data_IF_451336289668
#
_entry.id   IF_451336289668
#
_cell.length_a   1.000
_cell.length_b   1.000
_cell.length_c   1.000
_cell.angle_alpha   90.00
_cell.angle_beta   90.00
_cell.angle_gamma   90.00
#
_symmetry.space_group_name_H-M   'P 1'
#
loop_
_entity.id
_entity.type
_entity.pdbx_description
1 polymer ?
#
# COMPACT_ATOMS: atom_id res chain seq x y z
N UNK A 1 4.14 -10.26 -44.38
CA UNK A 1 4.23 -8.88 -44.14
C UNK A 1 4.42 -8.37 -42.72
N UNK A 2 4.62 -7.19 -43.31
CA UNK A 2 5.80 -6.30 -41.93
C UNK A 2 4.47 -5.56 -40.71
N UNK A 3 4.98 -6.11 -39.78
CA UNK A 3 4.39 -6.03 -38.38
C UNK A 3 2.89 -4.51 -38.61
N UNK A 4 3.55 -3.52 -39.43
CA UNK A 4 3.89 -1.92 -39.37
C UNK A 4 2.47 -1.90 -40.54
N UNK A 5 2.46 -2.42 -41.72
CA UNK A 5 1.34 -2.25 -42.67
C UNK A 5 0.32 -3.41 -42.11
N UNK A 6 0.21 -4.45 -41.35
CA UNK A 6 -1.24 -4.93 -40.69
C UNK A 6 -1.44 -4.19 -39.79
N UNK A 7 -0.96 -3.16 -39.24
CA UNK A 7 -1.31 -2.21 -37.73
C UNK A 7 -2.13 -1.29 -38.69
N UNK A 8 -1.11 -0.48 -40.22
CA UNK A 8 -1.89 0.39 -40.66
C UNK A 8 -3.11 -0.06 -41.61
N UNK A 9 -3.21 -1.44 -42.07
CA UNK A 9 -4.56 -1.84 -42.37
C UNK A 9 -5.46 -2.12 -41.49
N UNK A 10 -5.85 -2.17 -40.16
CA UNK A 10 -6.33 -2.16 -39.38
C UNK A 10 -7.03 -0.76 -38.73
N UNK A 11 -5.61 0.39 -38.93
CA UNK A 11 -6.04 1.75 -38.84
C UNK A 11 -6.58 2.61 -39.57
N UNK A 12 -6.94 2.00 -40.85
CA UNK A 12 -7.28 2.84 -41.64
C UNK A 12 -9.29 1.94 -41.95
N UNK A 13 -9.34 0.76 -41.56
CA UNK A 13 -10.78 0.45 -41.50
C UNK A 13 -11.60 1.10 -40.34
N UNK A 14 -10.75 1.05 -39.51
CA UNK A 14 -11.18 1.64 -38.55
C UNK A 14 -11.43 3.11 -38.78
N UNK A 15 -10.30 4.31 -39.13
CA UNK A 15 -10.63 5.82 -39.41
C UNK A 15 -11.08 6.60 -40.68
N UNK A 16 -11.03 5.76 -41.53
CA UNK A 16 -11.59 5.88 -42.86
C UNK A 16 -13.19 5.09 -43.14
N UNK A 17 -13.50 3.83 -42.63
CA UNK A 17 -14.67 3.42 -42.86
C UNK A 17 -15.16 3.49 -41.83
N UNK A 18 -14.80 3.40 -40.53
CA UNK A 18 -15.77 3.61 -39.30
C UNK A 18 -16.07 2.24 -38.63
N UNK A 19 -15.47 1.00 -39.37
CA UNK A 19 -15.82 -0.60 -38.60
C UNK A 19 -15.46 -0.53 -37.19
N UNK A 20 -16.38 -0.80 -36.22
CA UNK A 20 -16.07 -1.08 -35.05
C UNK A 20 -15.03 -2.08 -34.75
N UNK A 21 -14.30 -2.21 -33.23
CA UNK A 21 -13.65 -3.08 -33.53
C UNK A 21 -14.00 -4.52 -32.89
N UNK A 22 -15.06 -4.87 -32.59
CA UNK A 22 -15.89 -5.34 -32.80
C UNK A 22 -16.46 -6.41 -33.98
N UNK A 23 -16.76 -5.53 -35.11
CA UNK A 23 -17.58 -6.08 -36.45
C UNK A 23 -15.61 -6.77 -37.17
N UNK A 24 -14.07 -5.39 -36.91
CA UNK A 24 -13.11 -6.00 -36.98
C UNK A 24 -13.05 -7.75 -36.98
N UNK A 25 -12.93 -7.53 -35.54
CA UNK A 25 -12.91 -8.84 -35.02
C UNK A 25 -13.29 -10.65 -35.95
N UNK A 26 -14.95 -9.81 -35.90
CA UNK A 26 -15.45 -11.21 -36.51
C UNK A 26 -15.09 -10.77 -37.68
N UNK A 27 -15.04 -9.96 -38.86
CA UNK A 27 -14.35 -10.07 -39.89
C UNK A 27 -13.22 -10.78 -40.34
N UNK A 28 -12.18 -10.78 -39.49
CA UNK A 28 -10.42 -11.76 -39.46
C UNK A 28 -10.74 -12.55 -38.78
N UNK A 29 -11.55 -12.64 -37.75
CA UNK A 29 -11.81 -14.26 -36.76
C UNK A 29 -10.59 -14.16 -35.90
N UNK A 30 -10.62 -13.17 -35.30
CA UNK A 30 -9.17 -12.70 -34.11
C UNK A 30 -9.87 -12.14 -33.02
N UNK A 31 -9.21 -12.27 -31.83
CA UNK A 31 -10.05 -11.78 -30.98
C UNK A 31 -10.20 -10.40 -31.08
N UNK A 32 -10.65 -9.80 -29.82
CA UNK A 32 -11.53 -8.33 -30.04
C UNK A 32 -10.21 -7.71 -29.25
N UNK A 33 -8.98 -8.15 -28.40
CA UNK A 33 -8.49 -7.72 -27.77
C UNK A 33 -6.96 -7.61 -28.67
N UNK A 34 -7.04 -8.56 -28.83
CA UNK A 34 -6.04 -8.35 -30.36
C UNK A 34 -6.24 -7.29 -31.53
N UNK A 35 -7.42 -6.90 -31.93
CA UNK A 35 -8.24 -5.84 -32.50
C UNK A 35 -7.61 -4.63 -32.20
N UNK A 36 -8.07 -4.91 -30.66
CA UNK A 36 -7.46 -3.59 -29.87
C UNK A 36 -6.26 -3.06 -29.71
N UNK A 37 -5.54 -3.93 -29.46
CA UNK A 37 -4.07 -3.83 -29.22
C UNK A 37 -3.63 -3.07 -30.94
N UNK A 38 -3.77 -3.82 -31.54
CA UNK A 38 -3.41 -3.32 -33.27
C UNK A 38 -3.63 -2.07 -33.28
N UNK A 39 -5.29 -1.65 -33.53
CA UNK A 39 -5.71 -0.40 -32.96
C UNK A 39 -4.89 0.77 -32.52
N UNK A 40 -4.25 0.46 -31.21
CA UNK A 40 -3.67 1.94 -30.34
C UNK A 40 -2.35 1.77 -30.62
N UNK A 41 -2.23 0.57 -31.70
CA UNK A 41 -0.47 0.88 -31.98
C UNK A 41 -0.51 1.50 -33.45
N UNK A 42 -2.12 1.75 -34.47
CA UNK A 42 -1.88 2.05 -35.28
C UNK A 42 -2.37 3.44 -35.04
N UNK A 43 -2.63 4.17 -33.85
CA UNK A 43 -3.03 5.26 -33.48
C UNK A 43 -1.71 6.48 -32.82
N UNK A 44 -0.07 5.28 -32.75
CA UNK A 44 1.03 5.83 -32.79
C UNK A 44 1.14 7.49 -33.58
N UNK A 45 1.62 7.95 -33.27
CA UNK A 45 2.02 9.83 -34.15
C UNK A 45 3.00 8.98 -35.25
N UNK A 46 2.17 9.29 -37.27
CA UNK A 46 3.64 9.16 -37.97
C UNK A 46 4.63 8.76 -37.82
N UNK A 47 5.17 9.76 -37.08
CA UNK A 47 6.70 10.00 -37.03
C UNK A 47 7.54 8.51 -36.58
N UNK A 48 6.63 7.95 -35.26
CA UNK A 48 6.89 6.46 -34.35
C UNK A 48 6.02 5.71 -35.48
N UNK A 49 5.59 5.93 -36.25
CA UNK A 49 4.84 4.61 -36.92
C UNK A 49 6.33 4.21 -38.30
N UNK A 50 6.69 5.79 -38.79
CA UNK A 50 7.74 5.49 -39.82
C UNK A 50 8.93 4.71 -39.44
N UNK A 51 9.33 5.53 -37.80
CA UNK A 51 10.53 4.58 -37.62
C UNK A 51 10.31 3.08 -37.20
N UNK A 52 9.52 2.58 -36.93
CA UNK A 52 8.73 0.97 -36.98
C UNK A 52 8.87 0.53 -37.83
N UNK A 53 8.37 1.40 -39.41
CA UNK A 53 8.57 0.58 -41.03
C UNK A 53 10.18 0.74 -41.32
N UNK A 54 10.95 1.27 -40.49
CA UNK A 54 12.25 0.96 -41.17
C UNK A 54 13.41 0.17 -40.61
N UNK A 55 12.71 -0.59 -38.92
CA UNK A 55 12.80 -1.68 -38.46
C UNK A 55 14.32 -1.09 -37.24
N UNK A 56 13.87 0.52 -36.90
CA UNK A 56 14.62 1.54 -36.16
C UNK A 56 14.26 1.13 -34.66
N UNK A 57 13.16 0.49 -34.97
CA UNK A 57 12.12 0.09 -33.44
C UNK A 57 11.63 -0.97 -33.34
N UNK A 58 11.63 -1.67 -32.19
CA UNK A 58 10.76 -3.23 -32.18
C UNK A 58 9.30 -2.84 -31.94
N UNK A 59 8.37 -3.74 -31.91
CA UNK A 59 6.89 -3.68 -31.82
C UNK A 59 6.72 -3.79 -30.48
N UNK A 60 7.59 -4.41 -29.20
CA UNK A 60 7.54 -3.76 -28.16
C UNK A 60 7.97 -2.32 -27.76
N UNK A 61 8.63 -1.93 -28.31
CA UNK A 61 9.06 -0.27 -27.96
C UNK A 61 7.92 0.66 -28.05
N UNK A 62 7.11 0.06 -29.86
CA UNK A 62 5.68 0.76 -29.59
C UNK A 62 4.88 0.64 -29.17
N UNK A 63 4.87 -1.03 -28.09
CA UNK A 63 3.60 -0.87 -27.55
C UNK A 63 3.58 0.03 -26.37
N UNK A 64 5.02 -0.30 -25.68
CA UNK A 64 5.55 0.70 -24.75
C UNK A 64 4.79 2.03 -24.92
N UNK A 65 4.40 2.80 -25.93
CA UNK A 65 4.54 3.47 -26.60
C UNK A 65 2.72 4.08 -26.31
N UNK A 66 2.21 3.33 -26.69
CA UNK A 66 0.46 3.28 -26.34
C UNK A 66 -0.07 3.53 -25.19
N UNK A 67 0.51 3.56 -24.41
CA UNK A 67 -0.01 4.41 -23.22
C UNK A 67 -0.45 5.29 -23.02
N UNK A 68 0.01 6.41 -23.92
CA UNK A 68 -0.92 7.72 -24.22
C UNK A 68 -0.95 7.61 -25.55
N UNK A 69 -2.05 8.96 -25.88
CA UNK A 69 -2.67 9.12 -27.26
C UNK A 69 -2.15 10.44 -27.64
N UNK A 70 -1.33 11.13 -26.88
CA UNK A 70 -0.28 12.57 -27.24
C UNK A 70 0.65 12.47 -27.68
N UNK A 71 0.49 12.62 -29.31
CA UNK A 71 1.54 12.33 -29.83
C UNK A 71 2.65 13.01 -29.86
N UNK A 72 2.87 14.35 -29.13
CA UNK A 72 3.68 15.07 -28.70
C UNK A 72 4.71 14.48 -27.51
N UNK A 73 3.76 14.03 -26.51
CA UNK A 73 4.58 12.91 -25.46
C UNK A 73 5.03 11.82 -26.10
N UNK A 74 4.30 11.03 -27.03
CA UNK A 74 5.18 9.97 -27.49
C UNK A 74 6.21 10.39 -28.52
N UNK A 75 6.60 11.13 -28.83
CA UNK A 75 7.83 11.56 -29.56
C UNK A 75 9.02 12.08 -28.98
N UNK A 76 8.14 12.55 -27.74
CA UNK A 76 9.34 13.18 -26.80
C UNK A 76 10.01 12.16 -26.00
N UNK A 77 9.10 11.22 -25.85
CA UNK A 77 9.40 9.66 -24.89
C UNK A 77 10.95 9.36 -25.88
N UNK A 78 10.48 9.02 -27.03
CA UNK A 78 11.14 8.32 -27.80
C UNK A 78 12.53 9.12 -28.38
N UNK A 79 12.00 10.06 -29.02
CA UNK A 79 13.19 11.23 -29.93
C UNK A 79 14.19 12.01 -28.90
N UNK A 80 13.65 11.92 -27.36
CA UNK A 80 14.11 12.58 -26.45
C UNK A 80 14.99 11.58 -25.68
N UNK A 81 15.36 9.98 -25.83
CA UNK A 81 16.00 9.74 -25.12
C UNK A 81 17.38 9.58 -25.82
N UNK A 82 18.18 9.90 -25.61
CA UNK A 82 19.76 10.16 -25.66
C UNK A 82 20.34 9.01 -25.99
N UNK A 83 19.91 7.34 -25.30
CA UNK A 83 20.77 6.34 -25.42
C UNK A 83 20.09 5.43 -25.85
N UNK A 84 20.15 4.36 -26.24
CA UNK A 84 19.15 3.17 -27.02
C UNK A 84 18.82 2.29 -25.51
N UNK A 85 19.56 2.48 -24.53
CA UNK A 85 18.85 1.56 -23.13
C UNK A 85 17.68 2.34 -23.02
N UNK A 86 17.54 4.00 -23.05
CA UNK A 86 16.25 4.52 -22.55
C UNK A 86 15.14 4.40 -23.27
N UNK A 87 15.79 3.73 -24.50
CA UNK A 87 14.27 3.33 -25.50
C UNK A 87 13.35 2.09 -24.84
N UNK A 88 14.09 1.62 -24.09
CA UNK A 88 14.09 -0.10 -23.69
C UNK A 88 12.64 0.28 -22.90
N UNK A 89 11.31 -0.91 -23.30
CA UNK A 89 9.59 -0.63 -22.98
C UNK A 89 9.58 -0.64 -21.97
N UNK A 90 10.42 -0.82 -20.38
CA UNK A 90 10.31 -0.32 -18.79
C UNK A 90 10.93 1.30 -18.78
N UNK A 91 11.45 1.60 -19.75
CA UNK A 91 12.06 2.93 -19.14
C UNK A 91 10.71 4.15 -20.49
N UNK A 92 10.75 3.70 -21.13
CA UNK A 92 9.31 4.59 -21.88
C UNK A 92 8.10 4.55 -21.29
N UNK A 93 7.75 3.42 -21.19
CA UNK A 93 6.54 3.27 -19.72
C UNK A 93 6.67 4.04 -18.76
N UNK A 94 7.98 3.90 -17.76
CA UNK A 94 8.63 5.16 -16.91
C UNK A 94 7.93 6.32 -17.19
N UNK A 95 8.58 6.67 -18.37
CA UNK A 95 9.27 8.11 -18.47
C UNK A 95 7.66 9.04 -19.10
N UNK A 96 6.57 8.03 -19.61
CA UNK A 96 5.57 8.61 -19.98
C UNK A 96 4.52 8.21 -18.90
N UNK A 97 4.68 7.60 -17.90
CA UNK A 97 3.73 7.73 -16.55
C UNK A 97 4.22 8.27 -15.51
N UNK A 98 5.47 9.01 -15.59
CA UNK A 98 6.48 9.89 -14.56
C UNK A 98 5.21 11.12 -14.28
N UNK A 99 4.21 11.90 -15.16
CA UNK A 99 3.52 12.81 -15.45
C UNK A 99 2.22 12.29 -14.91
N UNK A 100 1.66 11.04 -14.61
CA UNK A 100 0.80 10.55 -14.12
C UNK A 100 1.08 9.49 -12.72
N UNK A 101 -0.30 9.59 -12.20
CA UNK A 101 -0.60 8.66 -11.16
C UNK A 101 -0.27 7.16 -11.24
N UNK A 102 0.76 6.28 -11.25
CA UNK A 102 0.73 5.15 -11.13
C UNK A 102 -0.39 4.14 -10.37
N UNK A 103 -1.06 3.56 -10.98
CA UNK A 103 -2.10 2.13 -10.62
C UNK A 103 -1.42 1.62 -8.90
N UNK A 104 -0.12 1.24 -8.84
CA UNK A 104 0.80 1.10 -7.61
C UNK A 104 0.87 2.00 -6.57
N UNK A 105 0.69 3.16 -7.28
CA UNK A 105 0.58 4.56 -6.34
C UNK A 105 -0.51 4.66 -5.27
N UNK A 106 -0.33 4.68 -4.05
CA UNK A 106 -0.94 4.20 -2.42
C UNK A 106 -2.59 5.79 -2.94
N UNK A 107 -1.93 6.45 -3.58
CA UNK A 107 -2.96 7.57 -3.74
C UNK A 107 -3.88 6.91 -4.92
N UNK A 108 -3.20 6.82 -6.16
CA UNK A 108 -4.20 5.69 -7.01
C UNK A 108 -4.92 4.90 -6.63
N UNK A 109 -4.95 4.29 -5.36
CA UNK A 109 -5.28 2.95 -4.68
C UNK A 109 -6.54 4.03 -4.18
N UNK A 110 -6.67 4.54 -3.42
CA UNK A 110 -7.09 5.60 -2.52
C UNK A 110 -8.58 6.40 -2.73
N UNK A 111 -8.46 6.41 -3.84
CA UNK A 111 -9.01 8.05 -4.35
C UNK A 111 -9.68 7.11 -5.94
N UNK A 112 -9.36 6.53 -6.49
CA UNK A 112 -9.82 5.94 -7.61
C UNK A 112 -10.87 5.63 -8.17
N UNK A 113 -12.11 5.24 -6.95
CA UNK A 113 -13.88 5.30 -7.17
C UNK A 113 -14.06 6.73 -7.09
N UNK A 114 -13.49 7.97 -6.34
CA UNK A 114 -13.92 9.04 -6.58
C UNK A 114 -13.26 10.07 -7.05
N UNK A 115 -12.50 9.21 -8.15
CA UNK A 115 -11.64 10.23 -9.16
C UNK A 115 -12.51 9.70 -10.54
N UNK A 116 -12.98 8.27 -10.86
CA UNK A 116 -13.73 8.42 -11.39
C UNK A 116 -14.55 8.77 -11.73
N UNK A 117 -15.46 9.14 -10.48
CA UNK A 117 -16.88 9.46 -10.01
C UNK A 117 -16.83 10.73 -10.29
N UNK A 118 -15.76 11.36 -10.47
CA UNK A 118 -15.53 12.90 -10.34
C UNK A 118 -15.05 13.65 -11.96
N UNK A 119 -15.41 12.13 -12.92
CA UNK A 119 -15.02 11.91 -14.54
C UNK A 119 -13.68 12.05 -14.55
N UNK A 120 -12.61 12.26 -13.52
CA UNK A 120 -11.23 12.48 -13.90
C UNK A 120 -10.86 11.14 -14.89
N UNK A 121 -9.67 11.93 -16.04
CA UNK A 121 -9.62 11.16 -16.86
C UNK A 121 -8.72 10.52 -16.38
N UNK A 122 -8.75 9.38 -17.33
CA UNK A 122 -7.75 7.84 -16.87
C UNK A 122 -7.08 7.16 -17.85
N UNK A 123 -5.88 6.68 -18.68
CA UNK A 123 -5.63 5.79 -19.12
C UNK A 123 -5.19 4.48 -18.95
N UNK A 124 -5.56 3.16 -19.97
CA UNK A 124 -5.41 1.85 -19.13
C UNK A 124 -4.39 1.33 -20.47
N UNK A 125 -3.53 0.68 -19.88
CA UNK A 125 -2.49 -0.09 -20.54
C UNK A 125 -3.07 -1.10 -21.03
N UNK A 126 -3.32 -1.41 -22.38
CA UNK A 126 -4.00 -2.71 -22.79
C UNK A 126 -3.08 -3.75 -23.51
N UNK A 127 -1.45 -3.55 -23.50
CA UNK A 127 -0.72 -4.48 -23.48
C UNK A 127 -0.32 -4.88 -22.46
N UNK A 128 -0.47 -4.51 -20.75
CA UNK A 128 -0.33 -4.82 -19.36
C UNK A 128 -1.14 -6.48 -19.45
N UNK A 129 -0.15 -7.49 -18.41
CA UNK A 129 -0.65 -8.85 -18.12
C UNK A 129 -2.28 -8.30 -17.31
N UNK A 130 -1.94 -7.39 -16.19
CA UNK A 130 -3.14 -6.72 -15.10
C UNK A 130 -3.69 -5.69 -15.71
N UNK A 131 -5.18 -5.12 -15.50
CA UNK A 131 -5.43 -4.20 -16.03
C UNK A 131 -4.70 -3.15 -15.22
N UNK A 132 -4.05 -1.95 -15.70
CA UNK A 132 -2.81 -0.89 -14.74
C UNK A 132 -3.62 0.31 -15.45
N UNK A 133 -4.33 1.10 -14.74
CA UNK A 133 -5.17 2.26 -14.78
C UNK A 133 -4.44 3.39 -14.23
N UNK A 134 -3.81 4.21 -15.27
CA UNK A 134 -3.25 5.37 -14.31
C UNK A 134 -4.29 6.38 -14.65
N UNK A 135 -3.58 7.51 -13.29
CA UNK A 135 -4.73 8.65 -13.33
C UNK A 135 -3.85 9.96 -13.91
N UNK A 136 -4.60 10.58 -15.06
CA UNK A 136 -3.82 11.61 -15.71
C UNK A 136 -3.97 12.82 -14.55
N UNK A 137 -4.98 13.34 -14.00
CA UNK A 137 -5.00 14.36 -13.49
C UNK A 137 -4.37 14.56 -12.08
N UNK A 138 -2.97 14.55 -11.95
CA UNK A 138 -2.42 14.73 -10.14
C UNK A 138 -3.38 16.00 -9.38
N UNK A 139 -3.27 16.72 -9.82
CA UNK A 139 -4.14 17.71 -9.02
C UNK A 139 -5.36 17.63 -8.49
N UNK A 140 -6.44 17.10 -9.53
CA UNK A 140 -7.32 16.75 -9.18
C UNK A 140 -7.43 15.23 -8.00
N UNK A 141 -6.26 14.27 -8.40
CA UNK A 141 -6.16 12.94 -7.50
C UNK A 141 -5.69 13.71 -6.07
N UNK A 142 -5.32 14.65 -5.98
CA UNK A 142 -4.52 15.04 -4.69
C UNK A 142 -5.80 16.16 -3.63
N UNK A 143 -6.31 16.80 -4.51
CA UNK A 143 -7.39 17.56 -3.91
C UNK A 143 -8.70 16.90 -3.33
N UNK A 144 -8.86 15.12 -4.28
CA UNK A 144 -9.20 14.53 -3.78
C UNK A 144 -9.65 13.31 -2.34
N UNK A 145 -7.49 13.12 -2.72
CA UNK A 145 -7.43 13.04 -1.30
C UNK A 145 -7.43 13.71 -0.16
N UNK A 146 -7.27 14.73 -0.55
CA UNK A 146 -6.97 15.91 0.85
C UNK A 146 -8.53 15.94 1.42
N UNK A 147 -9.04 15.92 0.39
CA UNK A 147 -10.99 15.87 1.14
C UNK A 147 -11.26 15.07 1.96
N UNK A 148 -10.77 13.78 1.53
CA UNK A 148 -11.36 12.14 1.84
C UNK A 148 -10.51 12.44 3.17
N UNK A 149 -9.15 12.84 3.65
CA UNK A 149 -8.44 12.70 4.28
C UNK A 149 -8.78 13.50 5.80
N UNK A 150 -9.53 14.86 4.89
CA UNK A 150 -10.13 15.65 5.81
C UNK A 150 -11.11 15.29 6.52
N UNK A 151 -12.29 14.25 5.84
CA UNK A 151 -13.55 14.59 6.30
C UNK A 151 -13.50 12.92 7.59
N UNK A 152 -12.10 11.84 7.66
CA UNK A 152 -11.79 11.12 8.38
C UNK A 152 -11.33 11.60 9.46
N UNK A 153 -10.36 13.25 9.20
CA UNK A 153 -9.96 13.89 10.26
C UNK A 153 -11.26 14.84 11.09
N UNK A 154 -11.93 15.23 10.33
CA UNK A 154 -13.52 15.32 11.29
C UNK A 154 -13.96 14.32 12.41
N UNK A 155 -14.50 13.26 12.00
CA UNK A 155 -14.92 11.97 12.06
C UNK A 155 -14.13 11.09 13.71
N UNK A 156 -12.21 11.04 13.34
CA UNK A 156 -11.77 10.93 14.70
C UNK A 156 -11.39 12.29 15.52
N UNK A 157 -11.78 13.29 14.98
CA UNK A 157 -11.76 14.67 16.15
C UNK A 157 -12.52 14.61 16.89
N UNK A 158 -13.67 14.63 16.30
CA UNK A 158 -14.74 13.83 17.27
C UNK A 158 -14.90 13.25 18.27
N UNK A 159 -13.60 12.03 18.58
CA UNK A 159 -13.79 11.13 19.52
C UNK A 159 -12.87 11.67 20.70
N UNK A 160 -12.33 12.75 20.35
CA UNK A 160 -12.05 13.98 21.45
C UNK A 160 -10.50 14.08 21.43
N UNK A 161 -9.93 13.59 20.70
CA UNK A 161 -8.33 13.77 20.45
C UNK A 161 -7.38 15.61 20.56
N UNK A 162 -6.48 15.55 20.80
CA UNK A 162 -6.07 16.87 21.27
C UNK A 162 -5.70 17.44 19.53
N UNK A 163 -5.40 16.52 19.07
CA UNK A 163 -4.88 16.95 18.27
C UNK A 163 -5.21 15.86 16.90
N UNK A 164 -5.52 16.02 15.61
CA UNK A 164 -5.44 14.73 14.73
C UNK A 164 -4.70 15.40 13.65
N UNK A 165 -4.22 14.88 12.69
CA UNK A 165 -3.44 15.34 12.05
C UNK A 165 -3.53 14.27 10.66
N UNK A 166 -3.93 14.58 9.65
CA UNK A 166 -3.36 13.98 8.43
C UNK A 166 -2.11 13.87 7.88
N UNK A 167 -1.11 12.32 7.95
CA UNK A 167 -0.10 12.22 7.72
C UNK A 167 0.34 12.01 6.18
N UNK A 168 0.80 12.90 5.39
CA UNK A 168 0.46 12.60 3.52
C UNK A 168 1.70 13.46 2.95
N UNK A 169 2.50 12.69 2.14
CA UNK A 169 2.29 11.28 1.78
C UNK A 169 3.30 10.17 2.14
N UNK A 170 4.26 11.00 3.49
CA UNK A 170 5.10 9.84 4.34
C UNK A 170 4.59 9.66 5.52
N UNK A 171 4.69 8.73 6.46
CA UNK A 171 4.53 8.42 7.52
C UNK A 171 5.89 8.72 8.49
N UNK A 172 5.70 10.22 9.40
CA UNK A 172 6.30 10.53 10.15
C UNK A 172 6.03 9.66 11.75
N UNK A 173 5.22 8.77 11.90
CA UNK A 173 4.58 8.46 12.98
C UNK A 173 5.88 8.02 14.07
N UNK A 174 6.95 7.75 13.86
CA UNK A 174 7.92 7.66 14.53
C UNK A 174 9.18 8.59 14.94
N UNK A 175 8.41 9.95 14.42
CA UNK A 175 8.78 11.18 15.59
C UNK A 175 7.78 11.07 16.63
N UNK A 176 6.61 10.78 17.07
CA UNK A 176 5.87 11.08 18.44
C UNK A 176 6.02 9.95 19.20
N UNK A 177 5.68 10.15 20.25
CA UNK A 177 5.75 9.35 21.65
C UNK A 177 4.61 8.44 21.60
N UNK A 178 4.48 7.49 21.77
CA UNK A 178 3.34 6.50 21.97
C UNK A 178 2.66 6.41 23.47
N UNK A 179 1.48 6.37 23.72
CA UNK A 179 0.65 6.20 24.76
C UNK A 179 -0.47 4.97 24.52
N UNK A 180 -0.19 4.31 25.08
CA UNK A 180 -0.72 2.76 25.13
C UNK A 180 -2.41 3.05 25.07
N UNK A 181 -3.54 1.93 24.92
CA UNK A 181 -4.69 1.70 25.32
C UNK A 181 -4.68 1.14 27.12
N UNK A 182 -5.34 1.76 27.74
CA UNK A 182 -5.58 0.66 28.51
C UNK A 182 -6.90 -0.29 28.94
N UNK A 183 -6.68 -1.23 29.66
CA UNK A 183 -8.00 -2.42 29.86
C UNK A 183 -8.77 -1.83 30.73
N UNK A 184 -9.93 -1.21 30.15
CA UNK A 184 -10.87 -0.89 30.82
C UNK A 184 -12.48 -1.72 30.48
N UNK A 185 -12.81 -2.22 31.94
CA UNK A 185 -13.78 -3.28 32.09
C UNK A 185 -15.11 -2.75 31.36
N UNK A 186 -15.38 -4.09 30.74
CA UNK A 186 -16.45 -3.90 29.67
C UNK A 186 -17.97 -3.41 30.65
N UNK A 187 -18.66 -2.75 29.54
CA UNK A 187 -19.96 -2.15 30.10
C UNK A 187 -20.98 -3.44 30.79
N UNK A 188 -21.77 -3.72 31.95
CA UNK A 188 -22.61 -4.67 31.57
C UNK A 188 -23.49 -5.22 30.83
N UNK A 189 -24.07 -4.09 29.47
CA UNK A 189 -24.37 -4.61 28.71
C UNK A 189 -23.59 -5.06 27.31
N UNK A 190 -22.33 -4.79 26.94
CA UNK A 190 -21.20 -5.70 26.21
C UNK A 190 -20.58 -6.94 27.03
N UNK A 191 -20.57 -6.55 28.20
CA UNK A 191 -20.49 -8.49 28.50
C UNK A 191 -21.78 -9.20 28.37
N UNK A 192 -22.90 -8.48 28.37
CA UNK A 192 -24.11 -9.94 28.57
C UNK A 192 -23.91 -10.00 26.73
N UNK A 193 -23.86 -9.16 26.00
CA UNK A 193 -23.86 -9.41 24.57
C UNK A 193 -22.64 -10.13 23.98
N UNK A 194 -21.56 -10.02 24.38
CA UNK A 194 -20.20 -10.69 24.40
C UNK A 194 -20.57 -12.00 25.22
N UNK A 195 -21.83 -12.57 26.03
CA UNK A 195 -21.84 -13.69 26.29
C UNK A 195 -22.91 -14.78 25.65
N UNK A 196 -24.01 -13.65 24.93
CA UNK A 196 -24.80 -14.08 23.83
C UNK A 196 -24.17 -14.49 22.72
N UNK A 197 -23.45 -13.43 22.12
CA UNK A 197 -22.58 -13.68 21.03
C UNK A 197 -21.38 -14.83 20.70
N UNK A 198 -20.95 -15.40 22.43
CA UNK A 198 -20.30 -16.81 22.28
C UNK A 198 -20.71 -17.55 22.80
N UNK A 199 -21.92 -17.87 23.25
CA UNK A 199 -23.17 -18.57 22.78
C UNK A 199 -23.76 -19.22 21.19
N UNK A 200 -23.90 -18.03 20.56
CA UNK A 200 -23.92 -18.09 18.99
C UNK A 200 -23.13 -18.67 18.45
N UNK A 201 -22.02 -18.02 18.92
CA UNK A 201 -20.26 -18.57 18.22
C UNK A 201 -20.20 -20.08 18.57
N UNK A 202 -20.17 -20.71 19.44
CA UNK A 202 -20.38 -22.09 20.20
C UNK A 202 -20.97 -23.40 19.29
N UNK A 203 -22.37 -22.58 19.22
CA UNK A 203 -23.28 -23.06 18.22
C UNK A 203 -23.17 -23.40 16.93
N UNK A 204 -22.56 -22.38 16.21
CA UNK A 204 -22.31 -22.28 15.14
C UNK A 204 -20.74 -22.91 14.69
N UNK A 205 -19.52 -23.10 15.74
CA UNK A 205 -19.08 -23.93 15.55
C UNK A 205 -19.24 -24.96 15.76
N UNK A 206 -20.42 -25.27 16.13
CA UNK A 206 -20.30 -26.84 16.56
C UNK A 206 -21.29 -27.41 15.43
N UNK A 207 -21.81 -26.85 14.39
CA UNK A 207 -22.36 -26.88 13.15
C UNK A 207 -21.60 -27.00 12.18
N UNK A 208 -20.36 -26.15 12.21
CA UNK A 208 -19.28 -26.59 11.34
C UNK A 208 -18.41 -27.58 11.42
N UNK A 209 -18.25 -27.55 12.68
CA UNK A 209 -17.77 -28.94 12.96
C UNK A 209 -18.35 -30.77 12.25
N UNK A 210 -19.76 -30.03 12.59
CA UNK A 210 -20.76 -31.55 11.88
C UNK A 210 -21.21 -31.73 10.31
N UNK A 211 -20.71 -30.31 9.72
CA UNK A 211 -20.79 -30.01 8.62
C UNK A 211 -19.08 -30.37 8.21
N UNK A 212 -18.24 -30.50 8.57
CA UNK A 212 -16.92 -30.24 8.41
C UNK A 212 -15.68 -29.39 7.44
N UNK A 213 -16.63 -28.25 7.48
CA UNK A 213 -16.56 -26.98 7.22
C UNK A 213 -15.19 -26.17 7.90
N UNK A 214 -14.24 -26.35 8.34
CA UNK A 214 -12.73 -26.18 8.91
C UNK A 214 -11.73 -26.30 7.98
N UNK A 215 -12.09 -26.53 6.43
CA UNK A 215 -11.00 -26.62 5.39
C UNK A 215 -11.29 -25.74 4.89
N UNK A 216 -9.95 -25.21 3.64
CA UNK A 216 -10.32 -24.54 2.49
C UNK A 216 -11.18 -25.30 1.35
N UNK A 217 -12.44 -25.45 1.79
CA UNK A 217 -13.33 -25.77 0.19
C UNK A 217 -13.63 -24.46 -0.26
N UNK A 218 -13.41 -24.55 -1.63
CA UNK A 218 -13.84 -23.36 -2.36
C UNK A 218 -15.59 -23.47 -2.32
N UNK A 219 -15.81 -22.10 -1.95
CA UNK A 219 -17.24 -21.92 -1.76
C UNK A 219 -18.38 -22.32 -2.52
N UNK A 220 -17.55 -22.80 -4.50
CA UNK A 220 -18.78 -23.57 -4.99
C UNK A 220 -18.94 -25.04 -4.84
N UNK A 221 -18.15 -25.66 -3.29
CA UNK A 221 -18.65 -26.73 -3.45
C UNK A 221 -20.02 -26.75 -2.11
N UNK A 222 -20.36 -25.57 -1.78
CA UNK A 222 -20.92 -25.79 0.07
C UNK A 222 -22.09 -25.45 -0.36
N UNK A 223 -23.03 -26.23 -0.15
CA UNK A 223 -24.21 -26.32 0.21
C UNK A 223 -24.99 -24.42 0.25
N UNK A 224 -25.75 -23.72 0.44
CA UNK A 224 -26.45 -22.91 0.78
C UNK A 224 -26.67 -22.60 1.93
N UNK A 225 -27.44 -24.09 2.60
CA UNK A 225 -26.97 -24.22 4.36
C UNK A 225 -25.50 -23.64 4.73
N UNK A 226 -24.87 -24.60 4.10
CA UNK A 226 -23.15 -24.50 4.93
C UNK A 226 -23.21 -23.32 4.52
N UNK A 227 -23.23 -22.70 3.36
CA UNK A 227 -22.46 -21.08 3.46
C UNK A 227 -23.26 -19.99 4.00
N UNK A 228 -24.21 -20.17 4.45
CA UNK A 228 -24.77 -19.59 5.51
C UNK A 228 -24.58 -20.02 7.31
N UNK A 229 -24.28 -20.63 7.58
CA UNK A 229 -23.77 -21.08 8.84
C UNK A 229 -21.72 -20.31 8.47
N UNK A 230 -21.16 -20.53 8.02
CA UNK A 230 -19.52 -19.81 7.72
C UNK A 230 -19.53 -18.36 7.68
N UNK A 231 -20.92 -18.28 7.02
CA UNK A 231 -21.23 -16.57 7.05
C UNK A 231 -21.29 -15.75 7.88
N UNK A 232 -22.73 -16.41 9.20
CA UNK A 232 -22.93 -16.30 10.23
C UNK A 232 -22.03 -16.25 11.21
N UNK A 233 -21.03 -17.35 11.28
CA UNK A 233 -19.86 -17.92 12.11
C UNK A 233 -19.09 -16.87 12.26
N UNK A 234 -18.31 -16.31 10.74
CA UNK A 234 -17.59 -15.07 10.66
C UNK A 234 -18.10 -13.73 10.98
N UNK A 235 -19.52 -13.30 10.80
CA UNK A 235 -20.25 -12.06 11.34
C UNK A 235 -20.12 -12.46 12.42
N UNK A 236 -20.34 -13.48 13.42
CA UNK A 236 -20.11 -13.29 15.56
C UNK A 236 -18.70 -13.28 15.65
N UNK A 237 -18.24 -13.70 14.61
CA UNK A 237 -16.73 -13.55 15.50
C UNK A 237 -16.24 -11.93 15.08
N UNK A 238 -16.39 -11.60 14.01
CA UNK A 238 -16.15 -9.96 13.90
C UNK A 238 -17.29 -9.32 14.93
N UNK A 239 -18.12 -9.79 14.96
CA UNK A 239 -18.69 -9.01 16.23
C UNK A 239 -17.85 -9.10 17.98
N UNK A 240 -17.61 -10.14 18.22
CA UNK A 240 -17.08 -10.86 18.98
C UNK A 240 -15.85 -9.47 19.57
N UNK A 241 -15.00 -9.61 18.51
CA UNK A 241 -14.11 -9.49 18.39
C UNK A 241 -13.79 -7.78 18.03
N UNK A 242 -15.45 -6.78 17.72
CA UNK A 242 -15.47 -5.62 17.69
C UNK A 242 -15.74 -5.00 19.03
N UNK A 243 -16.35 -6.22 20.03
CA UNK A 243 -16.37 -5.84 21.54
C UNK A 243 -15.13 -6.09 22.09
N UNK A 244 -14.45 -6.78 21.76
CA UNK A 244 -13.15 -6.79 22.62
C UNK A 244 -12.02 -6.09 22.46
N UNK A 245 -12.04 -5.30 21.50
CA UNK A 245 -11.60 -4.36 20.71
C UNK A 245 -12.09 -2.90 21.77
N UNK A 246 -12.95 -2.89 22.03
CA UNK A 246 -13.44 -1.71 23.07
C UNK A 246 -12.96 -2.15 24.58
N UNK A 247 -12.75 -2.96 25.14
CA UNK A 247 -11.81 -3.45 26.14
C UNK A 247 -10.49 -2.92 26.05
N UNK A 248 -9.83 -2.33 25.10
CA UNK A 248 -8.54 -1.70 24.89
C UNK A 248 -8.85 0.24 24.80
N UNK A 249 -9.38 0.82 25.62
CA UNK A 249 -10.00 2.38 25.74
C UNK A 249 -8.74 3.18 26.12
N UNK A 250 -8.72 4.33 25.23
CA UNK A 250 -8.27 5.30 25.77
C UNK A 250 -9.00 6.16 26.50
N UNK A 251 -8.63 6.88 27.56
CA UNK A 251 -8.84 7.19 28.89
C UNK A 251 -9.40 8.88 28.33
N UNK A 252 -10.40 9.84 28.84
CA UNK A 252 -10.21 11.32 28.35
C UNK A 252 -9.21 11.83 28.59
N UNK A 253 -8.93 11.46 29.81
CA UNK A 253 -7.28 12.20 30.15
C UNK A 253 -6.46 11.43 29.27
N UNK A 254 -5.90 10.96 28.85
CA UNK A 254 -4.77 10.21 27.39
C UNK A 254 -5.80 10.77 26.63
N UNK A 255 -6.84 10.68 25.61
CA UNK A 255 -6.68 11.70 24.80
C UNK A 255 -6.90 13.17 24.55
N UNK A 256 -7.09 13.72 25.83
CA UNK A 256 -6.61 15.53 26.17
C UNK A 256 -4.80 15.35 26.12
N UNK A 257 -3.93 14.43 26.66
CA UNK A 257 -2.92 14.94 26.17
C UNK A 257 -2.34 13.88 24.82
N UNK A 258 -2.82 13.22 24.03
CA UNK A 258 -2.51 12.05 22.93
C UNK A 258 -3.15 12.99 21.53
N UNK A 259 -2.20 12.38 20.28
CA UNK A 259 -3.53 12.65 19.31
C UNK A 259 -3.46 11.55 18.74
N UNK A 260 -4.04 11.97 16.94
CA UNK A 260 -4.23 10.68 16.19
C UNK A 260 -3.51 11.10 14.78
N UNK A 261 -3.08 10.29 14.05
CA UNK A 261 -2.40 10.82 12.79
C UNK A 261 -2.89 9.52 11.69
N UNK A 262 -3.43 10.18 10.87
CA UNK A 262 -4.62 9.23 9.67
C UNK A 262 -3.13 9.20 8.50
N UNK A 263 -2.72 7.84 8.19
CA UNK A 263 -1.94 7.31 7.79
C UNK A 263 -2.72 7.01 5.76
N UNK A 264 -2.34 6.62 4.89
CA UNK A 264 -2.36 5.36 4.03
C UNK A 264 -1.13 4.41 4.28
N UNK A 265 -1.69 3.38 3.84
CA UNK A 265 -0.64 2.52 4.30
C UNK A 265 0.15 2.22 2.50
N UNK A 266 1.09 1.06 2.66
CA UNK A 266 1.97 0.67 1.21
C UNK A 266 0.38 0.87 0.29
N UNK A 267 -0.47 -0.20 0.26
CA UNK A 267 -1.61 -0.44 -0.36
C UNK A 267 -2.50 0.83 -1.20
N UNK A 268 -2.56 1.76 -0.31
CA UNK A 268 -3.38 2.43 0.13
C UNK A 268 -4.90 2.86 1.15
N UNK A 269 -4.72 1.90 1.77
CA UNK A 269 -5.49 1.84 3.12
C UNK A 269 -5.29 2.43 4.58
N UNK A 270 -6.31 3.21 4.64
CA UNK A 270 -6.36 3.96 5.70
C UNK A 270 -5.99 3.16 7.14
N UNK A 271 -5.13 3.64 7.22
CA UNK A 271 -4.34 3.33 8.96
C UNK A 271 -4.63 4.65 9.87
N UNK A 272 -5.41 4.43 10.98
CA UNK A 272 -5.09 5.61 11.90
C UNK A 272 -4.36 5.34 13.26
N UNK A 273 -3.58 5.56 13.58
CA UNK A 273 -2.82 5.77 14.83
C UNK A 273 -3.39 6.34 16.10
N UNK A 274 -3.69 5.97 16.60
CA UNK A 274 -4.29 6.49 18.02
C UNK A 274 -3.22 6.52 18.85
N UNK A 275 -3.19 7.61 20.02
CA UNK A 275 -2.13 7.29 21.40
C UNK A 275 -1.02 8.03 20.85
N UNK A 276 -1.29 9.01 20.16
CA UNK A 276 0.38 9.77 19.72
C UNK A 276 0.69 10.73 20.64
N UNK A 277 2.00 10.84 21.16
CA UNK A 277 2.33 12.24 21.95
C UNK A 277 3.44 13.02 21.14
N UNK A 278 2.74 14.10 21.27
CA UNK A 278 3.44 15.37 19.97
C UNK A 278 5.11 15.55 20.63
N UNK A 279 6.20 15.64 19.98
CA UNK A 279 7.84 15.66 20.35
C UNK A 279 7.74 16.32 21.27
N UNK A 280 7.03 17.71 21.45
CA UNK A 280 7.14 18.80 22.11
C UNK A 280 6.28 18.22 23.73
N UNK A 281 5.94 17.71 23.97
CA UNK A 281 4.62 17.15 25.39
C UNK A 281 5.84 15.84 25.33
N UNK A 282 6.52 15.17 25.08
CA UNK A 282 7.36 14.29 25.35
C UNK A 282 8.06 13.70 26.96
N UNK A 283 8.38 15.21 26.40
CA UNK A 283 9.17 15.04 28.02
C UNK A 283 8.28 14.88 29.24
N UNK A 284 7.42 15.83 29.09
CA UNK A 284 6.28 16.17 30.01
C UNK A 284 5.38 15.01 30.41
N UNK A 285 4.79 14.22 29.39
CA UNK A 285 4.13 13.12 29.62
C UNK A 285 5.42 11.77 29.90
N UNK A 286 6.90 11.78 30.20
CA UNK A 286 7.57 10.77 30.33
C UNK A 286 7.80 10.82 31.60
N UNK A 287 7.54 12.48 31.99
CA UNK A 287 7.97 12.60 34.05
C UNK A 287 6.37 12.10 34.43
N UNK A 288 5.44 12.26 34.18
CA UNK A 288 4.19 11.84 33.99
C UNK A 288 3.65 10.49 34.51
N UNK A 289 4.09 10.05 33.13
CA UNK A 289 4.49 8.49 33.56
C UNK A 289 5.18 7.58 34.76
N UNK A 290 6.28 8.14 34.59
CA UNK A 290 7.27 7.79 35.94
C UNK A 290 6.33 8.13 37.74
N UNK A 291 5.94 9.25 37.24
CA UNK A 291 5.72 9.83 38.60
C UNK A 291 4.01 8.69 39.12
N UNK A 292 3.29 8.74 38.05
CA UNK A 292 2.32 7.35 37.78
C UNK A 292 2.50 6.14 38.41
N UNK A 293 3.73 5.64 37.96
CA UNK A 293 4.59 4.58 38.36
C UNK A 293 4.70 4.47 39.81
N UNK A 294 5.44 5.63 39.91
CA UNK A 294 6.29 5.66 41.51
C UNK A 294 5.02 5.83 43.18
N UNK A 295 3.64 6.16 42.19
CA UNK A 295 2.62 6.50 43.39
C UNK A 295 2.20 5.27 43.22
N UNK A 296 1.80 4.58 42.10
CA UNK A 296 1.11 2.99 42.05
C UNK A 296 1.98 1.96 43.01
N UNK A 297 3.26 2.39 42.65
CA UNK A 297 4.11 1.64 43.82
C UNK A 297 4.17 1.98 45.20
N UNK A 298 3.12 2.87 45.25
CA UNK A 298 3.21 2.97 46.99
C UNK A 298 2.28 3.01 47.50
N UNK A 299 0.96 2.42 47.03
CA UNK A 299 -0.26 2.28 47.51
C UNK A 299 -0.71 0.42 47.27
N UNK A 300 0.10 -0.20 46.90
CA UNK A 300 0.21 -1.68 46.91
C UNK A 300 1.32 -2.73 47.79
N UNK A 301 1.49 -2.30 49.26
CA UNK A 301 1.42 -2.95 50.01
C UNK A 301 1.29 -4.28 50.14
N UNK A 302 1.35 -5.39 49.09
CA UNK A 302 1.47 -6.65 49.72
C UNK A 302 2.23 -7.47 49.25
N UNK A 303 3.12 -7.96 49.92
CA UNK A 303 4.41 -9.29 49.60
C UNK A 303 4.56 -9.85 49.04
N UNK A 304 5.82 -9.77 47.94
CA UNK A 304 6.69 -10.96 47.41
C UNK A 304 6.58 -11.25 45.73
N UNK A 305 6.94 -11.26 44.96
CA UNK A 305 8.71 -10.75 45.10
C UNK A 305 9.11 -10.22 43.82
N UNK A 306 10.26 -9.71 43.67
CA UNK A 306 10.64 -8.97 42.82
C UNK A 306 11.22 -9.22 41.15
N UNK A 307 10.75 -9.11 40.31
CA UNK A 307 10.96 -9.68 39.11
C UNK A 307 12.21 -8.52 38.84
N UNK A 308 13.10 -8.26 38.93
CA UNK A 308 13.65 -7.20 38.25
C UNK A 308 14.18 -7.36 36.98
N UNK A 309 13.47 -5.93 36.04
CA UNK A 309 13.88 -5.41 35.16
C UNK A 309 15.06 -5.64 34.46
N UNK A 310 15.60 -6.83 34.00
CA UNK A 310 17.29 -6.67 33.71
C UNK A 310 17.74 -5.33 32.51
N UNK A 311 17.98 -4.49 32.86
CA UNK A 311 18.44 -3.06 31.98
C UNK A 311 18.89 -3.70 31.37
N UNK A 312 19.16 -4.01 30.18
CA UNK A 312 19.95 -4.44 29.41
C UNK A 312 21.61 -4.02 29.37
N UNK A 313 22.37 -3.81 30.35
CA UNK A 313 23.75 -3.51 30.17
C UNK A 313 24.60 -4.91 29.48
N UNK A 314 25.04 -4.83 28.68
CA UNK A 314 25.69 -5.60 28.24
C UNK A 314 26.92 -5.92 29.21
N UNK A 315 27.09 -7.63 29.46
CA UNK A 315 28.20 -7.79 30.69
C UNK A 315 29.34 -7.31 30.32
N UNK A 316 30.27 -7.46 31.62
CA UNK A 316 31.72 -6.68 31.48
C UNK A 316 32.49 -7.61 30.63
N UNK A 317 32.42 -8.91 30.50
CA UNK A 317 32.90 -9.69 29.42
C UNK A 317 32.77 -9.59 27.79
N UNK A 318 30.95 -9.44 27.86
CA UNK A 318 30.57 -9.32 26.41
C UNK A 318 31.21 -7.90 26.35
N UNK A 319 31.40 -6.39 26.73
CA UNK A 319 31.86 -5.16 25.97
C UNK A 319 33.73 -5.47 26.26
N UNK A 320 34.32 -6.26 27.13
CA UNK A 320 35.59 -6.39 26.65
C UNK A 320 35.57 -7.17 25.14
N UNK A 321 35.37 -8.10 25.08
CA UNK A 321 34.89 -9.15 23.88
C UNK A 321 35.43 -8.25 22.67
N UNK A 322 33.73 -7.69 22.70
CA UNK A 322 33.61 -6.92 21.29
C UNK A 322 34.71 -5.57 21.01
N UNK A 323 35.39 -5.14 22.03
CA UNK A 323 36.62 -3.96 22.32
C UNK A 323 37.75 -4.64 21.66
N UNK A 324 37.95 -6.10 22.06
CA UNK A 324 39.17 -6.67 21.99
C UNK A 324 38.93 -6.93 20.29
N UNK A 325 37.71 -7.57 19.58
CA UNK A 325 37.64 -7.86 18.11
C UNK A 325 37.43 -6.52 17.62
N UNK A 326 37.48 -4.84 18.21
CA UNK A 326 36.97 -3.47 17.21
C UNK A 326 38.44 -3.23 17.00
N UNK A 327 39.52 -3.43 18.05
CA UNK A 327 40.61 -3.11 18.10
C UNK A 327 41.51 -4.37 17.29
N UNK A 328 41.28 -5.65 17.17
CA UNK A 328 42.11 -6.62 16.42
C UNK A 328 41.45 -6.24 14.85
N UNK A 329 40.13 -5.69 14.53
CA UNK A 329 40.03 -5.46 13.27
C UNK A 329 40.71 -4.13 12.72
N UNK A 330 40.86 -2.58 13.58
CA UNK A 330 41.72 -1.89 13.32
C UNK A 330 43.31 -2.20 13.25
N UNK A 331 43.59 -2.62 13.99
CA UNK A 331 45.03 -3.12 13.66
C UNK A 331 45.16 -4.49 12.27
N UNK A 332 44.44 -4.82 11.68
CA UNK A 332 44.18 -5.61 10.60
C UNK A 332 44.00 -4.07 9.37
N UNK A 333 43.44 -3.27 9.49
CA UNK A 333 43.57 -2.54 8.56
C UNK A 333 44.70 -1.32 8.33
N UNK A 334 45.44 -1.28 9.38
CA UNK A 334 46.63 -0.45 9.87
C UNK A 334 47.94 -1.39 9.23
N UNK A 335 47.92 -2.40 8.92
CA UNK A 335 49.17 -2.93 8.61
C UNK A 335 49.25 -2.58 7.29
N UNK A 336 50.97 -1.77 6.79
CA UNK A 336 51.25 -1.63 5.83
C UNK A 336 51.12 -2.40 5.05
N UNK A 337 50.77 -2.25 3.72
CA UNK A 337 50.91 -3.46 2.11
C UNK A 337 52.33 -3.21 1.79
N UNK A 338 53.03 -4.40 2.29
CA UNK A 338 54.12 -4.56 2.15
C UNK A 338 54.21 -5.17 0.30
N UNK A 339 54.87 -4.15 -0.43
CA UNK A 339 55.03 -3.76 -1.35
C UNK A 339 55.69 -5.31 -2.18
N UNK A 340 54.77 -5.72 -3.17
CA UNK A 340 55.35 -6.16 -4.41
C UNK A 340 56.16 -5.67 -5.66
N UNK A 341 57.33 -6.38 -6.10
CA UNK A 341 58.13 -5.35 -6.51
C UNK A 341 57.39 -6.19 -7.66
N UNK A 342 57.73 -5.10 -8.94
CA UNK A 342 57.64 -5.63 -10.60
C UNK A 342 58.83 -5.35 -11.02
N UNK A 343 59.24 -6.23 -12.11
CA UNK A 343 59.82 -6.21 -13.06
C UNK A 343 61.97 -6.42 -12.74
N UNK A 344 61.50 -7.67 -13.08
CA UNK A 344 63.10 -7.74 -14.24
C UNK A 344 62.65 -9.38 -14.68
N UNK A 345 62.84 -9.34 -16.48
CA UNK A 345 63.01 -10.45 -17.63
C UNK A 345 61.89 -11.44 -17.67
#
# INVERSE_FOLDING_TARGET
>A
MHPAEEIAAFGKLNKEEGISPEEIAARFGISRMTVRRRLALADLSPRILEELRQDNMSLEQAQALTITHDHDRQEAAWFGAQHSWNREPRHLKRRLSEERLNPTDKISHFIREEYLAAGGAFESDLFATKEQVYLIDKELAYTLAEKKLEALRETIAAEGWKWVTPDFPYSTSNQYGRMYPQKVEHSAEDQAKLEELSGEHDRLAAQLEEHDLYGDEEAEDLTPQQQEIVTSYNKVNSAIEAIQDREEAFTDEQKAEAGAVVTLDHVGEIKIERGLIAPQDRAANETKAKAATTAKQIDGDTTEPEVEIETNTLSAALTEDLTAHRSSRRRACQAPRRGNPRHDL
#
